data_IF_752342365925
#
_entry.id   IF_752342365925
#
_cell.length_a   1.000
_cell.length_b   1.000
_cell.length_c   1.000
_cell.angle_alpha   90.00
_cell.angle_beta   90.00
_cell.angle_gamma   90.00
#
_symmetry.space_group_name_H-M   'P 1'
#
loop_
_entity.id
_entity.type
_entity.pdbx_description
1 polymer ?
#
# COMPACT_ATOMS: atom_id res chain seq x y z
N UNK A 1 21.58 0.62 12.17
CA UNK A 1 22.47 -0.19 11.03
C UNK A 1 23.88 0.46 11.14
N UNK A 2 23.88 1.66 11.42
CA UNK A 2 24.76 2.89 11.02
C UNK A 2 26.42 1.93 11.73
N UNK A 3 27.23 2.45 11.03
CA UNK A 3 28.44 1.35 11.10
C UNK A 3 28.86 -0.53 11.16
N UNK A 4 27.21 -1.03 10.95
CA UNK A 4 27.58 -2.41 11.35
C UNK A 4 27.67 -3.22 10.09
N UNK A 5 28.46 -4.37 10.75
CA UNK A 5 29.05 -5.50 9.61
C UNK A 5 27.99 -6.03 9.32
N UNK A 6 27.62 -5.98 7.63
CA UNK A 6 26.72 -6.70 7.11
C UNK A 6 26.74 -7.72 6.18
N UNK A 7 26.51 -8.88 5.94
CA UNK A 7 26.65 -10.08 5.12
C UNK A 7 26.01 -10.23 4.22
N UNK A 8 26.24 -9.98 3.00
CA UNK A 8 25.81 -9.91 1.50
C UNK A 8 26.15 -11.39 0.51
N UNK A 9 25.40 -11.83 -0.23
CA UNK A 9 25.43 -12.62 -1.50
C UNK A 9 26.35 -12.16 -2.45
N UNK A 10 27.49 -12.36 -2.63
CA UNK A 10 28.00 -11.84 -3.83
C UNK A 10 27.13 -11.87 -5.22
N UNK A 11 27.07 -10.92 -5.81
CA UNK A 11 26.32 -11.31 -7.44
C UNK A 11 24.36 -10.95 -7.00
N UNK A 12 24.49 -11.04 -6.29
CA UNK A 12 22.74 -11.05 -5.72
C UNK A 12 22.30 -9.59 -5.94
N UNK A 13 20.76 -9.64 -6.91
CA UNK A 13 20.86 -8.25 -7.17
C UNK A 13 20.02 -7.56 -6.09
N UNK A 14 19.76 -7.78 -4.84
CA UNK A 14 19.56 -6.99 -3.95
C UNK A 14 20.44 -6.19 -2.79
N UNK A 15 21.44 -6.60 -3.47
CA UNK A 15 22.80 -5.64 -3.46
C UNK A 15 22.61 -4.59 -3.38
N UNK A 16 22.18 -4.17 -5.23
CA UNK A 16 21.60 -2.89 -5.44
C UNK A 16 20.63 -2.22 -4.92
N UNK A 17 19.82 -3.15 -4.07
CA UNK A 17 18.53 -2.18 -3.55
C UNK A 17 18.19 -1.81 -2.45
N UNK A 18 19.48 -2.65 -1.67
CA UNK A 18 20.27 -2.12 -0.14
C UNK A 18 21.24 -0.83 -0.58
N UNK A 19 21.62 -0.75 -1.76
CA UNK A 19 22.69 0.18 -1.82
C UNK A 19 21.84 1.49 -1.94
N UNK A 20 20.67 1.74 -2.98
CA UNK A 20 19.83 2.59 -2.68
C UNK A 20 19.34 3.00 -1.98
N UNK A 21 18.67 2.00 -1.10
CA UNK A 21 17.70 2.05 0.87
C UNK A 21 19.31 2.70 1.07
N UNK A 22 20.11 2.53 2.04
CA UNK A 22 21.20 3.15 2.45
C UNK A 22 21.73 4.55 1.98
N UNK A 23 21.75 5.07 0.82
CA UNK A 23 21.99 5.95 0.08
C UNK A 23 21.31 6.95 0.39
N UNK A 24 19.69 6.66 0.38
CA UNK A 24 18.56 7.70 0.26
C UNK A 24 18.31 8.20 2.04
N UNK A 25 18.72 6.86 3.21
CA UNK A 25 19.02 7.29 4.52
C UNK A 25 20.22 7.64 4.96
N UNK A 26 20.71 8.00 4.67
CA UNK A 26 22.19 8.15 4.42
C UNK A 26 23.30 7.49 5.82
N UNK A 27 22.68 5.68 5.22
CA UNK A 27 23.15 5.04 6.07
C UNK A 27 24.42 4.71 5.90
N UNK A 28 25.48 4.48 6.86
CA UNK A 28 27.00 3.81 6.42
C UNK A 28 27.00 2.45 6.91
N UNK A 29 27.16 1.61 6.23
CA UNK A 29 27.56 0.06 6.64
C UNK A 29 29.09 -0.63 6.04
N UNK A 30 29.58 -1.42 6.79
CA UNK A 30 30.82 -2.54 6.03
C UNK A 30 29.82 -3.71 5.60
N UNK A 31 30.74 -3.81 4.25
CA UNK A 31 29.91 -4.67 3.85
C UNK A 31 30.74 -5.81 3.74
N UNK A 32 30.56 -7.17 4.08
CA UNK A 32 31.09 -8.24 4.23
C UNK A 32 30.55 -9.43 2.60
N UNK A 33 30.75 -9.73 1.78
CA UNK A 33 30.60 -10.75 0.40
C UNK A 33 31.27 -11.83 0.81
N UNK A 34 30.08 -12.75 0.62
CA UNK A 34 30.12 -14.40 0.57
C UNK A 34 29.21 -14.96 -0.35
N UNK A 35 29.80 -16.58 -0.33
CA UNK A 35 29.50 -16.94 -2.00
C UNK A 35 28.01 -17.58 -1.80
N UNK A 36 27.83 -18.21 -0.71
CA UNK A 36 26.37 -18.75 -0.34
C UNK A 36 25.76 -17.88 1.10
N UNK A 37 24.25 -18.32 0.87
CA UNK A 37 23.41 -18.21 2.25
C UNK A 37 23.92 -18.53 3.60
N UNK A 38 24.27 -20.33 3.30
CA UNK A 38 25.00 -20.96 4.30
C UNK A 38 26.06 -20.12 4.99
N UNK A 39 27.26 -19.67 4.45
CA UNK A 39 28.16 -19.03 4.95
C UNK A 39 28.01 -17.55 5.49
N UNK A 40 27.18 -16.64 5.00
CA UNK A 40 26.37 -16.09 5.96
C UNK A 40 26.27 -16.16 6.96
N UNK A 41 25.19 -17.40 7.19
CA UNK A 41 24.28 -17.48 8.36
C UNK A 41 25.59 -17.89 9.34
N UNK A 42 26.75 -18.72 8.84
CA UNK A 42 27.68 -18.98 9.63
C UNK A 42 28.88 -17.88 10.32
N UNK A 43 29.09 -17.14 9.34
CA UNK A 43 29.40 -16.04 9.41
C UNK A 43 28.63 -14.44 10.65
N UNK A 44 27.45 -14.97 10.50
CA UNK A 44 26.31 -14.17 11.57
C UNK A 44 26.69 -15.22 13.04
N UNK A 45 26.55 -16.32 13.07
CA UNK A 45 26.65 -17.11 14.34
C UNK A 45 28.09 -16.85 14.80
N UNK A 46 28.98 -16.93 13.84
CA UNK A 46 30.24 -16.97 14.65
C UNK A 46 30.50 -15.47 14.94
N UNK A 47 29.67 -14.53 15.16
CA UNK A 47 29.96 -12.79 15.21
C UNK A 47 30.69 -12.18 14.04
N UNK A 48 31.32 -12.70 13.41
CA UNK A 48 31.87 -12.08 11.97
C UNK A 48 31.29 -10.54 11.90
N UNK A 49 29.96 -10.97 11.50
CA UNK A 49 28.89 -9.85 11.47
C UNK A 49 28.14 -9.86 12.03
N UNK A 50 27.42 -8.33 11.83
CA UNK A 50 25.83 -8.31 12.70
C UNK A 50 24.29 -8.49 12.09
N UNK A 51 24.56 -8.15 10.91
CA UNK A 51 23.22 -8.28 10.24
C UNK A 51 23.76 -9.28 8.48
N UNK A 52 22.66 -9.80 8.35
CA UNK A 52 22.47 -10.07 7.19
C UNK A 52 21.33 -9.51 6.02
N UNK A 53 21.81 -9.93 4.92
CA UNK A 53 20.64 -9.24 4.03
C UNK A 53 19.84 -10.94 3.44
N UNK A 54 18.77 -10.70 3.76
CA UNK A 54 17.82 -11.63 3.28
C UNK A 54 16.22 -11.43 2.74
N UNK A 55 15.68 -12.26 1.99
CA UNK A 55 14.56 -12.23 1.45
C UNK A 55 13.51 -12.22 3.07
N UNK A 56 12.50 -11.84 2.92
CA UNK A 56 11.41 -11.76 3.80
C UNK A 56 10.70 -13.41 4.50
N UNK A 57 11.08 -13.84 3.46
CA UNK A 57 10.86 -15.78 3.32
C UNK A 57 11.18 -16.21 4.32
N UNK A 58 12.53 -16.23 4.55
CA UNK A 58 13.68 -16.44 5.21
C UNK A 58 14.41 -16.06 6.84
N UNK A 59 13.28 -15.71 7.54
CA UNK A 59 13.03 -15.56 9.01
C UNK A 59 13.24 -16.57 9.66
N UNK A 60 14.48 -16.50 10.51
CA UNK A 60 13.92 -18.03 11.90
C UNK A 60 13.69 -17.37 13.10
N UNK A 61 13.78 -18.02 13.39
CA UNK A 61 12.79 -17.39 14.88
C UNK A 61 13.94 -17.15 15.95
N UNK A 62 15.29 -17.34 15.27
CA UNK A 62 16.32 -16.53 16.26
C UNK A 62 16.72 -14.89 15.80
N UNK A 63 16.42 -14.62 14.49
CA UNK A 63 16.69 -13.70 13.96
C UNK A 63 15.71 -12.26 14.22
N UNK A 64 16.18 -11.13 14.41
CA UNK A 64 15.51 -10.18 14.65
C UNK A 64 15.82 -9.55 13.09
N UNK A 65 14.01 -8.85 12.71
CA UNK A 65 14.47 -8.26 11.50
C UNK A 65 14.62 -6.59 11.87
N UNK A 66 15.24 -5.95 11.08
CA UNK A 66 16.07 -4.98 11.85
C UNK A 66 15.71 -3.55 10.87
N UNK A 67 15.26 -4.29 9.46
CA UNK A 67 15.04 -3.12 8.69
C UNK A 67 14.02 -3.90 7.56
N UNK A 68 13.04 -3.38 6.88
CA UNK A 68 12.78 -3.91 5.31
C UNK A 68 13.10 -2.94 4.41
N UNK A 69 13.08 -2.94 3.07
CA UNK A 69 14.05 -2.37 2.03
C UNK A 69 12.99 -3.56 0.62
N UNK A 70 12.84 -2.31 -0.48
CA UNK A 70 12.31 -2.70 -1.66
C UNK A 70 11.79 -4.03 -1.87
N UNK A 71 10.68 -4.20 -2.93
CA UNK A 71 10.03 -4.85 -3.27
C UNK A 71 10.70 -5.88 -4.69
N UNK A 72 10.78 -6.86 -4.82
CA UNK A 72 11.40 -7.53 -5.82
C UNK A 72 9.80 -8.20 -6.69
N UNK A 73 9.28 -7.95 -7.73
CA UNK A 73 8.40 -8.64 -8.39
C UNK A 73 8.50 -9.77 -8.44
N UNK A 74 7.55 -10.35 -9.13
CA UNK A 74 8.38 -11.75 -9.26
C UNK A 74 7.36 -12.27 -10.62
N UNK A 75 7.76 -12.90 -11.61
CA UNK A 75 7.49 -12.70 -12.67
C UNK A 75 6.95 -14.30 -13.60
N UNK A 76 5.84 -14.56 -14.02
CA UNK A 76 5.84 -15.91 -14.92
C UNK A 76 6.31 -15.61 -16.18
N UNK A 77 7.83 -16.46 -16.74
CA UNK A 77 7.81 -16.24 -18.16
C UNK A 77 8.05 -17.20 -18.65
N UNK A 78 7.75 -16.76 -20.34
CA UNK A 78 7.97 -17.87 -21.14
C UNK A 78 8.76 -17.98 -22.59
N UNK A 79 9.00 -18.45 -23.52
CA UNK A 79 9.85 -17.99 -24.98
C UNK A 79 9.06 -17.37 -25.38
N UNK A 80 10.14 -15.98 -26.04
CA UNK A 80 9.54 -14.61 -26.91
C UNK A 80 8.22 -14.89 -27.77
N UNK A 81 8.42 -16.55 -28.56
CA UNK A 81 7.35 -16.18 -29.72
C UNK A 81 6.08 -17.28 -29.27
N UNK A 82 6.13 -17.52 -27.51
CA UNK A 82 4.59 -17.89 -27.12
C UNK A 82 3.61 -16.89 -26.32
N UNK A 83 3.31 -16.11 -27.48
CA UNK A 83 2.51 -14.90 -27.22
C UNK A 83 0.65 -15.11 -26.61
N UNK A 84 0.32 -16.24 -27.78
CA UNK A 84 -0.64 -16.95 -27.24
C UNK A 84 -0.57 -17.68 -25.97
N UNK A 85 0.40 -17.87 -25.37
CA UNK A 85 0.65 -19.04 -23.66
C UNK A 85 0.78 -17.80 -22.90
N UNK A 86 1.37 -16.35 -23.42
CA UNK A 86 1.31 -15.18 -22.27
C UNK A 86 0.29 -14.82 -22.22
N UNK A 87 -0.53 -14.79 -23.67
CA UNK A 87 -2.04 -14.20 -23.05
C UNK A 87 -2.92 -15.20 -22.08
N UNK A 88 -3.01 -16.00 -22.42
CA UNK A 88 -4.23 -16.95 -20.99
C UNK A 88 -3.53 -16.48 -19.79
N UNK A 89 -2.04 -16.77 -20.03
CA UNK A 89 -1.32 -16.42 -18.66
C UNK A 89 -2.00 -15.47 -17.71
N UNK A 90 -1.90 -13.74 -18.87
CA UNK A 90 -1.65 -12.53 -17.89
C UNK A 90 -3.66 -12.58 -18.03
N UNK A 91 -4.76 -13.26 -18.64
CA UNK A 91 -5.89 -13.33 -18.32
C UNK A 91 -6.31 -13.95 -17.24
N UNK A 92 -5.70 -15.48 -17.20
CA UNK A 92 -5.89 -16.49 -15.86
C UNK A 92 -5.37 -14.93 -14.65
N UNK A 93 -4.26 -14.51 -14.59
CA UNK A 93 -4.15 -13.79 -13.26
C UNK A 93 -5.10 -12.76 -13.29
N UNK A 94 -5.70 -12.14 -14.27
CA UNK A 94 -6.15 -11.24 -13.90
C UNK A 94 -7.75 -11.41 -12.99
N UNK A 95 -8.34 -12.65 -13.97
CA UNK A 95 -9.52 -13.70 -13.34
C UNK A 95 -9.22 -14.03 -11.61
N UNK A 96 -8.14 -14.60 -11.33
CA UNK A 96 -7.90 -14.42 -9.99
C UNK A 96 -8.09 -13.70 -9.15
N UNK A 97 -6.87 -12.18 -9.62
CA UNK A 97 -6.83 -11.05 -8.45
C UNK A 97 -8.54 -10.29 -8.38
N UNK A 98 -9.50 -10.20 -9.94
CA UNK A 98 -10.71 -9.85 -9.54
C UNK A 98 -11.64 -10.97 -8.64
N UNK A 99 -11.80 -12.31 -8.87
CA UNK A 99 -12.07 -12.85 -7.70
C UNK A 99 -11.77 -13.44 -6.21
N UNK A 100 -10.88 -12.64 -6.27
CA UNK A 100 -10.12 -13.26 -4.81
C UNK A 100 -8.99 -11.80 -4.94
N UNK A 101 -9.03 -10.44 -4.27
CA UNK A 101 -8.11 -9.57 -4.27
C UNK A 101 -7.43 -9.86 -3.22
N UNK A 102 -7.58 -10.90 -2.59
CA UNK A 102 -6.71 -10.79 -1.33
C UNK A 102 -5.74 -11.94 -1.13
N UNK A 103 -5.91 -12.73 -2.47
CA UNK A 103 -4.79 -14.35 -2.94
C UNK A 103 -4.06 -14.26 -2.66
N UNK A 104 -3.14 -13.08 -2.56
CA UNK A 104 -1.20 -12.83 -2.73
C UNK A 104 -1.17 -12.59 -0.85
N UNK A 105 -2.22 -12.11 -0.25
CA UNK A 105 -1.94 -11.87 0.94
C UNK A 105 -2.47 -13.52 1.82
N UNK A 106 -3.60 -14.37 1.19
CA UNK A 106 -3.65 -15.65 1.62
C UNK A 106 -2.48 -16.73 1.29
N UNK A 107 -1.88 -16.29 0.31
CA UNK A 107 -0.71 -17.13 -0.43
C UNK A 107 0.33 -17.30 1.11
N UNK A 108 0.76 -15.85 0.97
CA UNK A 108 1.55 -15.41 1.99
C UNK A 108 1.32 -15.78 3.46
N UNK A 109 0.01 -15.90 3.95
CA UNK A 109 -0.20 -15.95 5.37
C UNK A 109 -0.45 -17.57 5.13
N UNK A 110 -0.57 -18.77 4.15
CA UNK A 110 -0.55 -19.65 3.94
C UNK A 110 1.19 -20.44 4.19
N UNK A 111 2.05 -19.68 3.48
CA UNK A 111 3.45 -20.40 3.53
C UNK A 111 3.94 -19.94 4.43
N UNK A 112 3.94 -18.80 4.94
CA UNK A 112 5.29 -18.07 6.16
C UNK A 112 4.81 -17.46 7.24
N UNK A 113 3.42 -17.85 7.61
CA UNK A 113 2.87 -17.77 9.23
C UNK A 113 2.83 -16.56 9.33
N UNK A 114 2.10 -16.03 10.77
CA UNK A 114 2.01 -15.52 11.39
C UNK A 114 2.89 -14.49 11.70
N UNK A 115 2.99 -13.09 11.02
CA UNK A 115 3.58 -12.35 11.42
C UNK A 115 4.00 -11.77 13.41
N UNK A 116 3.04 -12.40 13.94
CA UNK A 116 2.86 -12.61 15.24
C UNK A 116 4.24 -12.51 15.99
N UNK A 117 5.55 -12.92 15.98
CA UNK A 117 6.69 -13.06 16.30
C UNK A 117 8.04 -11.94 15.94
N UNK A 118 7.10 -10.62 15.18
CA UNK A 118 8.18 -9.72 15.33
C UNK A 118 8.48 -8.43 16.90
N UNK A 119 9.58 -9.25 17.51
CA UNK A 119 9.93 -8.38 18.43
C UNK A 119 9.68 -7.12 18.37
N UNK A 120 8.87 -6.23 19.71
CA UNK A 120 9.21 -4.83 19.97
C UNK A 120 10.32 -4.73 20.18
N UNK A 121 10.99 -4.20 19.25
CA UNK A 121 12.73 -4.03 19.00
C UNK A 121 12.38 -2.04 19.36
N UNK A 122 12.22 -1.70 20.40
CA UNK A 122 12.11 -0.48 19.97
C UNK A 122 13.35 0.29 21.30
N UNK A 123 13.88 0.78 20.69
CA UNK A 123 15.39 1.71 21.79
C UNK A 123 15.07 2.51 22.73
N UNK A 124 15.71 2.27 23.85
CA UNK A 124 15.29 3.41 24.61
C UNK A 124 14.69 4.83 24.47
N UNK A 125 15.13 5.53 24.00
CA UNK A 125 14.73 7.07 23.38
C UNK A 125 13.34 6.44 23.04
N UNK A 126 12.92 5.81 22.10
CA UNK A 126 11.78 5.25 21.28
C UNK A 126 10.42 4.83 22.56
N UNK A 127 11.21 4.16 23.49
CA UNK A 127 9.90 3.62 25.11
C UNK A 127 10.24 4.79 25.91
N UNK A 128 10.73 5.38 25.92
CA UNK A 128 10.41 6.67 26.89
C UNK A 128 9.81 7.86 26.02
N UNK A 129 9.64 8.07 24.81
CA UNK A 129 8.83 8.81 24.14
C UNK A 129 7.29 8.02 23.98
N UNK A 130 7.20 6.97 23.91
CA UNK A 130 6.11 6.08 24.05
C UNK A 130 5.09 6.31 25.28
N UNK A 131 6.01 6.19 26.44
CA UNK A 131 5.56 6.81 27.53
C UNK A 131 5.41 8.07 28.25
N UNK A 132 5.77 8.89 27.58
CA UNK A 132 5.46 10.32 28.04
C UNK A 132 4.72 10.85 26.74
N UNK A 133 4.22 10.49 25.54
CA UNK A 133 3.50 10.77 24.19
C UNK A 133 1.94 11.19 24.30
N UNK A 134 1.63 12.35 24.39
CA UNK A 134 0.43 12.60 23.95
C UNK A 134 -0.33 11.54 23.55
N UNK A 135 -1.89 11.33 23.22
CA UNK A 135 -2.29 10.92 22.54
C UNK A 135 -2.50 11.48 21.27
N UNK A 136 -1.96 10.28 20.01
CA UNK A 136 -2.27 10.73 18.45
C UNK A 136 -3.23 11.20 18.21
N UNK A 137 -3.79 12.63 17.29
CA UNK A 137 -4.88 12.78 17.00
C UNK A 137 -4.67 12.47 15.23
N UNK A 138 -6.24 11.19 15.30
CA UNK A 138 -5.47 10.93 13.73
C UNK A 138 -6.79 11.22 13.21
N UNK A 139 -6.78 11.45 12.11
CA UNK A 139 -8.07 12.08 11.14
C UNK A 139 -8.07 11.18 9.93
N UNK A 140 -9.27 10.87 9.24
CA UNK A 140 -9.28 10.12 8.23
C UNK A 140 -10.29 10.26 6.65
N UNK A 141 -10.71 9.72 6.26
CA UNK A 141 -12.04 9.90 5.21
C UNK A 141 -12.98 8.65 5.65
N UNK A 142 -14.15 9.47 5.77
CA UNK A 142 -15.56 9.28 6.46
C UNK A 142 -16.61 8.45 5.67
N UNK A 143 -16.23 8.47 4.30
CA UNK A 143 -16.38 7.67 3.25
C UNK A 143 -15.94 7.11 2.00
N UNK A 144 -14.94 6.02 2.86
CA UNK A 144 -14.02 4.85 1.83
C UNK A 144 -14.25 3.63 2.21
N UNK A 145 -15.46 3.33 2.21
CA UNK A 145 -16.17 1.99 2.74
C UNK A 145 -15.21 1.14 1.91
N UNK A 146 -14.59 -0.24 1.84
CA UNK A 146 -14.57 -0.38 3.29
C UNK A 146 -13.22 0.07 3.87
N UNK A 147 -12.36 0.31 3.32
CA UNK A 147 -11.05 1.04 4.31
C UNK A 147 -11.44 2.02 5.03
N UNK A 148 -12.27 2.69 5.23
CA UNK A 148 -12.40 3.66 6.21
C UNK A 148 -14.12 4.54 6.36
N UNK A 149 -14.43 4.03 7.01
CA UNK A 149 -15.73 4.85 6.92
C UNK A 149 -16.15 5.15 8.50
N UNK A 150 -17.39 6.19 8.63
CA UNK A 150 -17.90 6.30 9.80
C UNK A 150 -19.09 5.83 9.94
N UNK A 151 -19.13 4.81 11.03
CA UNK A 151 -20.38 4.27 11.25
C UNK A 151 -21.69 5.15 11.98
N UNK A 152 -22.33 5.45 10.82
CA UNK A 152 -23.61 6.79 11.11
C UNK A 152 -24.35 6.08 12.27
N UNK A 153 -24.53 5.35 13.09
CA UNK A 153 -25.03 4.20 13.85
C UNK A 153 -24.79 4.81 15.38
N UNK A 154 -23.18 4.75 15.36
CA UNK A 154 -22.23 5.27 16.53
C UNK A 154 -21.70 6.10 16.22
N UNK A 155 -21.24 6.93 15.26
CA UNK A 155 -20.20 7.93 15.13
C UNK A 155 -18.89 7.44 15.29
N UNK A 156 -18.57 6.35 14.84
CA UNK A 156 -17.28 5.39 14.88
C UNK A 156 -16.52 5.29 13.78
N UNK A 157 -15.37 5.24 13.37
CA UNK A 157 -14.79 5.17 12.65
C UNK A 157 -14.63 3.47 12.18
N UNK A 158 -14.92 2.71 11.18
CA UNK A 158 -14.59 1.52 11.12
C UNK A 158 -13.40 1.43 9.72
N UNK A 159 -13.21 0.35 9.40
CA UNK A 159 -12.44 -0.67 8.13
C UNK A 159 -11.10 -0.78 8.67
N UNK A 160 -10.22 -1.18 7.47
CA UNK A 160 -8.83 -2.10 7.54
C UNK A 160 -8.15 -1.07 7.81
N UNK A 161 -8.43 0.57 7.98
CA UNK A 161 -7.36 1.40 8.05
C UNK A 161 -6.92 1.99 9.88
N UNK A 162 -8.65 2.06 10.55
CA UNK A 162 -8.47 1.35 12.07
C UNK A 162 -8.20 0.32 12.92
N UNK A 163 -8.29 -0.58 12.44
CA UNK A 163 -7.87 -2.09 12.50
C UNK A 163 -6.13 -2.21 12.65
N UNK A 164 -5.53 -1.40 11.26
CA UNK A 164 -4.40 -1.31 11.42
C UNK A 164 -3.66 0.00 12.87
N UNK A 165 -4.77 0.73 12.46
CA UNK A 165 -3.93 1.50 13.59
C UNK A 165 -4.50 1.47 15.01
N UNK A 166 -5.55 0.21 15.61
CA UNK A 166 -5.88 -0.66 16.67
C UNK A 166 -3.89 -1.40 16.79
N UNK A 167 -3.96 -2.33 15.63
CA UNK A 167 -2.79 -3.29 16.05
C UNK A 167 -1.33 -2.21 16.04
N UNK A 168 -1.18 -1.28 15.45
CA UNK A 168 0.13 -0.16 15.73
C UNK A 168 0.04 0.34 17.08
N UNK A 169 -1.50 0.75 17.73
CA UNK A 169 -1.48 1.32 19.24
C UNK A 169 -0.95 -0.05 19.93
N UNK A 170 -1.75 -1.17 19.86
CA UNK A 170 -1.15 -2.17 20.52
C UNK A 170 0.10 -2.97 20.73
N UNK A 171 0.42 -2.73 19.73
CA UNK A 171 2.04 -3.09 19.39
C UNK A 171 3.49 -2.35 19.71
N UNK A 172 2.88 -1.04 19.84
CA UNK A 172 3.75 0.57 20.15
C UNK A 172 3.62 0.66 21.29
N UNK A 173 2.28 0.44 22.24
CA UNK A 173 2.14 1.26 23.22
C UNK A 173 1.35 2.82 22.95
N UNK A 174 1.54 3.05 22.17
CA UNK A 174 1.00 4.73 21.77
C UNK A 174 -0.46 4.69 21.87
N UNK A 175 -0.92 5.55 22.40
CA UNK A 175 -2.71 5.82 22.15
C UNK A 175 -2.94 6.68 20.99
N UNK A 176 -3.93 6.62 20.38
CA UNK A 176 -4.38 6.98 18.99
C UNK A 176 -5.91 7.34 19.18
N UNK A 177 -6.24 8.90 18.65
CA UNK A 177 -7.55 8.88 19.37
C UNK A 177 -7.99 9.72 17.98
N UNK A 178 -9.04 9.30 17.09
CA UNK A 178 -9.84 9.95 16.31
C UNK A 178 -10.93 10.65 15.88
N UNK A 179 -10.05 11.83 15.56
CA UNK A 179 -11.13 13.09 15.57
C UNK A 179 -11.99 13.03 13.93
N UNK A 180 -13.23 13.19 13.85
CA UNK A 180 -13.99 13.28 12.95
C UNK A 180 -13.78 14.84 11.80
N UNK A 181 -13.68 13.85 10.63
CA UNK A 181 -13.73 15.41 9.94
C UNK A 181 -14.72 15.17 9.14
N UNK A 182 -15.24 15.97 8.24
CA UNK A 182 -16.88 15.83 6.92
C UNK A 182 -16.27 15.08 5.92
N UNK A 183 -14.53 15.51 5.67
CA UNK A 183 -14.07 14.72 4.23
C UNK A 183 -12.61 14.88 4.24
N UNK A 184 -12.02 14.81 3.28
CA UNK A 184 -10.36 14.15 3.15
C UNK A 184 -9.38 15.85 3.05
N UNK A 185 -10.28 16.69 2.82
CA UNK A 185 -9.64 18.17 2.19
C UNK A 185 -9.61 18.84 3.80
N UNK A 186 -11.07 18.63 4.42
CA UNK A 186 -10.57 19.20 6.30
C UNK A 186 -9.59 18.17 7.19
N UNK A 187 -9.45 17.17 6.17
CA UNK A 187 -8.13 15.88 7.11
C UNK A 187 -6.66 16.94 7.20
N UNK A 188 -6.56 17.36 5.35
CA UNK A 188 -5.21 17.79 5.43
C UNK A 188 -5.27 18.84 5.90
N UNK A 189 -6.17 20.15 5.84
CA UNK A 189 -6.12 21.54 6.63
C UNK A 189 -5.71 21.04 8.42
N UNK A 190 -6.51 20.21 8.95
CA UNK A 190 -6.12 19.27 10.32
C UNK A 190 -4.70 19.14 10.36
N UNK A 191 -3.79 18.30 9.78
CA UNK A 191 -2.61 17.97 9.90
C UNK A 191 -1.84 19.47 9.75
N UNK A 192 -1.82 20.39 8.49
CA UNK A 192 -1.32 21.14 8.58
C UNK A 192 -1.50 22.50 9.22
N UNK A 193 -2.16 21.98 9.79
CA UNK A 193 -2.13 23.66 11.39
C UNK A 193 -1.80 22.68 12.34
N UNK A 194 -1.69 21.59 12.56
CA UNK A 194 -0.86 20.72 13.34
C UNK A 194 -2.22 20.63 14.62
N UNK A 195 -3.40 20.47 14.02
CA UNK A 195 -4.61 20.16 15.13
C UNK A 195 -4.82 18.64 14.86
N UNK A 196 -4.11 17.92 13.52
CA UNK A 196 -3.89 16.44 13.88
C UNK A 196 -2.48 16.16 13.85
N UNK A 197 -2.09 14.68 13.85
CA UNK A 197 -0.96 14.08 13.79
C UNK A 197 -0.75 13.03 13.30
N UNK A 198 -1.72 12.50 13.04
CA UNK A 198 -1.68 11.28 11.39
C UNK A 198 -2.83 11.69 10.50
N UNK A 199 -3.13 11.31 9.33
CA UNK A 199 -4.14 10.89 8.59
C UNK A 199 -4.18 9.08 8.32
N UNK A 200 -4.85 8.62 7.92
CA UNK A 200 -5.38 7.20 8.65
C UNK A 200 -4.77 6.02 7.22
N UNK A 201 -4.81 6.64 6.12
CA UNK A 201 -4.49 6.15 4.60
C UNK A 201 -4.07 6.80 3.75
N UNK A 202 -3.58 7.07 2.60
CA UNK A 202 -3.56 8.07 1.98
C UNK A 202 -2.40 6.94 0.76
N UNK A 203 -2.70 7.35 -0.46
CA UNK A 203 -2.04 6.99 -1.86
C UNK A 203 -0.78 8.32 -1.40
N UNK A 204 0.11 7.89 -1.27
CA UNK A 204 1.48 8.68 -1.42
C UNK A 204 1.87 9.51 -3.13
N UNK A 205 1.88 10.03 -3.06
CA UNK A 205 2.88 10.89 -4.33
C UNK A 205 3.90 11.99 -4.10
N UNK A 206 5.10 12.04 -4.53
CA UNK A 206 5.63 12.95 -4.70
C UNK A 206 5.28 14.73 -4.93
N UNK A 207 4.25 14.91 -5.39
CA UNK A 207 3.55 15.88 -5.57
C UNK A 207 2.76 16.15 -4.46
N UNK A 208 2.21 15.42 -3.30
CA UNK A 208 0.90 15.50 -2.54
C UNK A 208 2.22 16.11 -1.65
N UNK A 209 3.09 15.20 -1.40
CA UNK A 209 4.28 14.91 -0.46
C UNK A 209 4.65 16.82 -0.11
N UNK A 210 5.15 17.43 -1.53
CA UNK A 210 5.61 18.69 -1.82
C UNK A 210 4.26 19.93 -1.49
N UNK A 211 3.44 19.43 -1.46
CA UNK A 211 1.80 19.98 -1.70
C UNK A 211 1.67 20.54 -0.22
N UNK A 212 1.89 19.35 0.54
CA UNK A 212 1.02 19.39 2.15
C UNK A 212 2.51 18.94 3.33
N UNK A 213 3.51 19.36 2.53
CA UNK A 213 5.07 18.70 3.19
C UNK A 213 4.83 18.25 4.85
N UNK A 214 4.52 16.74 4.23
CA UNK A 214 4.71 15.53 5.12
C UNK A 214 5.33 14.34 5.43
N UNK A 215 5.58 13.72 6.35
CA UNK A 215 6.16 12.61 6.39
C UNK A 215 5.17 11.09 6.38
N UNK A 216 5.52 10.09 5.65
CA UNK A 216 5.48 9.01 5.76
C UNK A 216 5.67 8.07 6.08
N UNK A 217 4.71 6.61 6.49
CA UNK A 217 5.45 5.29 6.69
C UNK A 217 5.37 4.56 5.72
N UNK A 218 6.43 3.59 5.54
CA UNK A 218 6.27 2.84 4.94
C UNK A 218 4.81 2.13 4.36
N UNK A 219 4.90 1.85 3.25
CA UNK A 219 3.37 1.28 2.48
C UNK A 219 2.87 -0.01 3.05
N UNK A 220 1.65 -0.29 3.66
CA UNK A 220 1.26 -1.69 4.75
C UNK A 220 0.59 -2.00 4.15
N UNK A 221 -0.53 -1.07 3.05
CA UNK A 221 -1.78 -2.12 1.75
C UNK A 221 -1.09 -1.81 1.00
N UNK A 222 -0.92 -2.25 -0.12
CA UNK A 222 -0.73 -2.60 -1.97
C UNK A 222 -1.97 -2.74 -2.18
N UNK A 223 -2.66 -2.04 -3.01
CA UNK A 223 -4.14 -2.37 -4.01
C UNK A 223 -3.52 -1.96 -5.61
N UNK A 224 -4.73 -2.59 -6.07
CA UNK A 224 -4.88 -2.43 -7.40
C UNK A 224 -6.07 -1.53 -7.69
N UNK A 225 -5.81 -1.02 -8.75
CA UNK A 225 -7.10 -0.08 -8.78
C UNK A 225 -7.74 -0.68 -9.93
N UNK A 226 -9.09 -0.62 -10.10
CA UNK A 226 -10.11 -1.05 -10.97
C UNK A 226 -10.41 -0.02 -11.61
N UNK A 227 -10.60 -0.10 -13.26
CA UNK A 227 -11.72 0.28 -13.96
C UNK A 227 -12.94 -0.12 -14.42
N UNK A 228 -13.81 0.03 -13.75
CA UNK A 228 -15.30 0.07 -13.94
C UNK A 228 -15.53 1.13 -15.26
N UNK A 229 -16.41 -0.14 -16.11
CA UNK A 229 -17.27 0.62 -17.06
C UNK A 229 -18.97 0.27 -17.59
N UNK A 230 -19.17 0.75 -18.23
CA UNK A 230 -20.85 -0.29 -18.09
C UNK A 230 -20.73 -1.30 -19.50
N UNK A 231 -21.36 -2.38 -18.56
CA UNK A 231 -21.69 -3.52 -18.95
C UNK A 231 -21.53 -3.93 -20.53
N UNK A 232 -21.13 -4.53 -21.65
CA UNK A 232 -21.04 -4.80 -22.84
C UNK A 232 -20.49 -3.60 -23.75
N UNK A 233 -20.24 -2.42 -23.12
CA UNK A 233 -19.08 -1.49 -23.62
C UNK A 233 -17.29 -1.86 -23.96
N UNK A 234 -17.78 -1.59 -24.83
CA UNK A 234 -15.77 -1.44 -25.17
C UNK A 234 -15.22 -0.09 -24.84
N UNK A 235 -14.18 0.19 -24.62
CA UNK A 235 -13.40 0.80 -24.33
C UNK A 235 -11.55 0.84 -24.87
N UNK A 236 -11.39 2.03 -25.82
CA UNK A 236 -10.41 2.21 -26.08
C UNK A 236 -9.36 3.04 -24.90
N UNK A 237 -8.87 2.41 -24.44
CA UNK A 237 -7.85 3.15 -22.95
C UNK A 237 -6.52 4.24 -24.00
N UNK A 238 -6.71 4.14 -25.43
CA UNK A 238 -5.89 5.33 -25.86
C UNK A 238 -6.64 6.77 -26.40
N UNK A 239 -7.80 6.44 -26.21
CA UNK A 239 -8.65 7.18 -26.73
C UNK A 239 -8.86 8.85 -25.01
N UNK A 240 -9.62 9.83 -25.22
CA UNK A 240 -9.65 10.79 -24.72
C UNK A 240 -11.40 10.29 -24.17
N UNK A 241 -10.92 9.62 -22.83
CA UNK A 241 -12.31 9.12 -21.97
C UNK A 241 -12.26 9.94 -21.12
N UNK A 242 -13.75 9.86 -20.45
CA UNK A 242 -14.15 10.73 -19.41
C UNK A 242 -14.26 9.78 -18.30
N UNK A 243 -13.64 10.39 -17.07
CA UNK A 243 -12.65 9.34 -16.25
C UNK A 243 -13.60 9.90 -14.90
N UNK A 244 -14.45 9.22 -14.12
CA UNK A 244 -15.29 10.07 -12.60
C UNK A 244 -14.75 9.00 -11.42
N UNK A 245 -13.77 10.21 -10.69
CA UNK A 245 -12.89 9.72 -9.34
C UNK A 245 -13.18 10.77 -8.61
N UNK A 246 -13.57 10.23 -7.02
CA UNK A 246 -13.59 10.83 -5.90
C UNK A 246 -12.39 11.78 -5.85
N UNK A 247 -13.14 13.16 -5.41
CA UNK A 247 -11.98 14.12 -5.07
C UNK A 247 -11.16 14.01 -3.86
N UNK A 248 -11.71 13.39 -3.47
CA UNK A 248 -10.45 13.28 -2.00
C UNK A 248 -9.41 12.10 -2.49
N UNK A 249 -9.26 11.61 -4.03
CA UNK A 249 -8.05 10.34 -4.11
C UNK A 249 -7.21 11.50 -4.70
N UNK A 250 -6.61 12.49 -4.10
CA UNK A 250 -5.84 13.39 -4.72
C UNK A 250 -4.43 12.72 -5.38
N UNK A 251 -4.10 11.44 -4.51
CA UNK A 251 -2.83 10.98 -5.22
C UNK A 251 -2.89 10.14 -6.15
N UNK A 252 -4.12 9.66 -6.36
CA UNK A 252 -4.25 8.64 -7.48
C UNK A 252 -5.39 9.46 -8.81
N UNK A 253 -5.18 10.72 -8.41
CA UNK A 253 -5.76 11.81 -9.76
C UNK A 253 -4.19 11.97 -10.55
N UNK A 254 -3.40 12.51 -9.64
CA UNK A 254 -2.12 12.54 -10.40
C UNK A 254 -1.52 11.43 -10.74
N UNK A 255 -1.48 10.76 -10.00
CA UNK A 255 -0.84 9.20 -11.09
C UNK A 255 -1.81 8.82 -12.41
N UNK A 256 -2.92 9.31 -12.12
CA UNK A 256 -3.75 9.48 -13.94
C UNK A 256 -3.06 10.06 -14.40
N UNK A 257 -3.29 11.60 -14.25
CA UNK A 257 -2.78 12.66 -14.98
C UNK A 257 -1.26 12.50 -15.73
N UNK A 258 -0.37 11.71 -14.83
CA UNK A 258 0.73 11.74 -15.50
C UNK A 258 0.45 10.30 -16.86
N UNK A 259 0.08 8.96 -16.38
CA UNK A 259 -0.08 7.21 -16.87
C UNK A 259 -0.55 8.10 -17.99
N UNK A 260 -2.27 8.66 -18.12
CA UNK A 260 -3.01 8.66 -18.96
C UNK A 260 -3.74 10.41 -19.19
N UNK A 261 -2.34 11.08 -19.64
CA UNK A 261 -2.57 12.84 -20.11
C UNK A 261 -4.00 12.77 -21.02
N UNK A 262 -4.35 11.70 -21.92
CA UNK A 262 -5.32 12.25 -22.17
C UNK A 262 -6.79 12.12 -21.90
N UNK A 263 -7.41 11.19 -20.75
CA UNK A 263 -8.08 10.67 -20.25
C UNK A 263 -8.36 12.43 -18.80
N UNK A 264 -9.70 12.69 -19.31
CA UNK A 264 -10.40 14.01 -18.56
C UNK A 264 -11.18 13.19 -16.63
N UNK A 265 -10.00 13.97 -15.72
CA UNK A 265 -11.07 13.41 -14.55
C UNK A 265 -12.17 14.22 -14.69
N UNK A 266 -13.37 13.77 -14.51
CA UNK A 266 -14.80 14.29 -13.37
C UNK A 266 -14.86 13.51 -11.94
N UNK A 267 -14.82 14.69 -11.39
CA UNK A 267 -14.82 14.78 -9.99
C UNK A 267 -15.90 14.58 -9.30
N UNK A 268 -16.43 13.78 -8.30
CA UNK A 268 -17.38 12.89 -7.57
C UNK A 268 -17.04 13.22 -5.71
N UNK A 269 -18.18 13.91 -5.38
CA UNK A 269 -17.90 14.36 -3.97
C UNK A 269 -18.02 12.72 -3.08
N UNK A 270 -19.01 11.61 -3.92
CA UNK A 270 -18.66 10.41 -3.36
C UNK A 270 -18.56 9.45 -4.08
N UNK A 271 -18.18 8.22 -3.30
CA UNK A 271 -17.79 7.16 -4.66
C UNK A 271 -19.25 6.63 -4.97
N UNK A 272 -20.33 6.77 -4.30
CA UNK A 272 -21.89 6.46 -5.33
C UNK A 272 -21.85 7.73 -6.14
N UNK A 273 -21.65 8.73 -6.38
CA UNK A 273 -22.16 9.71 -7.01
C UNK A 273 -21.02 9.35 -8.42
N UNK A 274 -19.61 8.80 -8.31
CA UNK A 274 -19.03 8.80 -9.34
C UNK A 274 -19.35 7.69 -9.89
N UNK A 275 -19.87 6.83 -9.33
CA UNK A 275 -20.73 5.34 -10.12
C UNK A 275 -21.99 5.37 -10.64
N UNK A 276 -22.67 6.61 -10.24
CA UNK A 276 -23.92 7.22 -10.94
C UNK A 276 -23.47 7.83 -12.59
N UNK A 277 -22.32 8.75 -11.86
CA UNK A 277 -21.85 9.43 -13.50
C UNK A 277 -22.16 8.46 -14.87
N UNK A 278 -21.08 7.20 -14.34
CA UNK A 278 -20.51 6.10 -15.45
C UNK A 278 -21.90 5.56 -15.65
N UNK A 279 -22.87 5.10 -14.91
CA UNK A 279 -24.58 4.84 -15.54
C UNK A 279 -25.32 5.44 -16.28
N UNK A 280 -25.22 7.04 -16.62
CA UNK A 280 -25.87 7.76 -16.21
C UNK A 280 -25.34 8.31 -17.83
N UNK A 281 -23.85 8.35 -18.23
CA UNK A 281 -22.99 8.45 -19.56
C UNK A 281 -22.26 9.82 -19.19
N UNK A 282 -22.76 10.39 -17.80
CA UNK A 282 -21.72 11.52 -17.88
C UNK A 282 -20.30 11.20 -17.71
N UNK A 283 -20.09 10.01 -16.93
CA UNK A 283 -18.56 9.70 -17.61
C UNK A 283 -18.32 8.32 -18.17
N UNK A 284 -17.20 7.77 -19.23
CA UNK A 284 -17.22 6.79 -19.45
C UNK A 284 -16.90 5.82 -18.80
N UNK A 285 -15.86 5.73 -17.89
CA UNK A 285 -15.32 5.22 -16.85
C UNK A 285 -14.88 5.64 -15.81
N UNK A 286 -15.22 4.83 -14.72
CA UNK A 286 -14.56 5.07 -13.26
C UNK A 286 -13.47 4.70 -12.78
N UNK A 287 -12.52 4.92 -11.82
CA UNK A 287 -11.24 4.56 -11.22
C UNK A 287 -11.55 4.23 -9.81
N UNK A 288 -11.29 2.92 -9.54
CA UNK A 288 -11.20 2.78 -7.40
C UNK A 288 -10.40 2.10 -7.54
N UNK A 289 -10.05 2.12 -6.20
CA UNK A 289 -9.35 0.58 -5.21
C UNK A 289 -10.39 -0.48 -5.66
N UNK A 290 -9.60 -1.36 -5.84
CA UNK A 290 -10.22 -3.10 -6.34
C UNK A 290 -10.80 -3.39 -5.28
N UNK A 291 -10.64 -3.18 -3.75
CA UNK A 291 -11.13 -3.80 -2.36
C UNK A 291 -12.64 -2.68 -2.12
N UNK A 292 -12.62 -1.54 -2.56
CA UNK A 292 -13.79 -0.81 -2.65
C UNK A 292 -14.55 -1.20 -3.15
N UNK A 293 -14.29 -1.39 -4.62
CA UNK A 293 -15.29 -1.23 -5.95
C UNK A 293 -15.47 -2.81 -6.04
N UNK A 294 -15.13 -3.87 -5.30
CA UNK A 294 -15.88 -5.29 -5.59
C UNK A 294 -16.22 -5.54 -4.06
N UNK A 295 -16.86 -4.51 -3.06
CA UNK A 295 -17.73 -4.87 -2.18
C UNK A 295 -18.96 -5.28 -2.44
N UNK A 296 -19.48 -6.06 -2.09
CA UNK A 296 -21.06 -6.28 -2.13
C UNK A 296 -22.15 -4.71 -1.80
N UNK A 297 -21.38 -3.59 -1.49
CA UNK A 297 -22.14 -3.06 -1.47
C UNK A 297 -22.53 -2.09 -2.67
N UNK A 298 -21.54 -1.99 -3.54
CA UNK A 298 -21.23 -1.32 -5.07
C UNK A 298 -22.16 -2.56 -6.02
N UNK A 299 -21.31 -3.22 -5.98
CA UNK A 299 -21.79 -4.34 -7.22
C UNK A 299 -22.98 -5.25 -7.02
N UNK A 300 -23.61 -5.05 -5.82
CA UNK A 300 -25.44 -5.35 -5.77
C UNK A 300 -26.15 -4.19 -6.45
N UNK A 301 -25.71 -3.03 -6.15
CA UNK A 301 -26.60 -2.13 -6.52
C UNK A 301 -25.88 -1.20 -7.93
N UNK A 302 -25.49 -1.41 -8.11
CA UNK A 302 -24.59 -1.03 -9.45
C UNK A 302 -24.37 -1.99 -10.61
N UNK A 303 -25.37 -3.24 -10.69
CA UNK A 303 -25.10 -4.12 -11.95
C UNK A 303 -24.83 -3.82 -12.98
N UNK A 304 -25.37 -3.00 -13.59
CA UNK A 304 -25.00 -2.62 -15.05
C UNK A 304 -23.61 -2.03 -14.95
N UNK A 305 -22.58 -1.79 -14.58
CA UNK A 305 -21.21 -2.03 -14.05
C UNK A 305 -20.71 -3.03 -13.81
N UNK A 306 -19.61 -2.85 -14.68
CA UNK A 306 -18.52 -4.47 -14.24
C UNK A 306 -17.05 -3.56 -14.81
N UNK A 307 -16.13 -4.50 -14.08
CA UNK A 307 -14.14 -4.06 -13.75
C UNK A 307 -14.08 -4.53 -15.99
N UNK A 308 -13.41 -3.59 -16.40
CA UNK A 308 -12.88 -3.51 -17.60
C UNK A 308 -11.43 -3.90 -17.76
N UNK A 309 -10.90 -3.26 -16.60
CA UNK A 309 -9.27 -3.02 -16.44
C UNK A 309 -9.26 -2.87 -15.31
N UNK A 310 -7.60 -3.47 -14.73
CA UNK A 310 -7.12 -3.24 -13.66
C UNK A 310 -5.69 -2.69 -14.08
N UNK A 311 -5.30 -1.81 -13.19
CA UNK A 311 -4.05 -0.69 -13.31
C UNK A 311 -3.23 -1.09 -12.17
#
# INVERSE_FOLDING_TARGET
LQGKRLGMIKGNYLNLCFDKFVGSKGISVQKFYYSSGAEVNEALAAGKIDAIMSGNCVLDEDKKLVAKFDYLPAYIITGKNNTALMEQLDQAMRAITLENPYFTAALYENFYGRADKLSKGFTRAELAYIQTAAPLRVVGDADNYPMEWLDGKNGVYKGTYQDVLKLLAQNSGLTMEMTYTPDMASSWELLADGRADVISGIVWTKELEAQYDFLHTDSFLKENYLILGRRGESFDFNSRLKVAMKTSFIGTADYIRQKYPQWQIVDGDTLESCLEMVVNGEADIMLGNSIVMTTNRYLSKYASLMPVMTV
#
